data_IF_247676841156
#
_entry.id   IF_247676841156
#
_cell.length_a   1.000
_cell.length_b   1.000
_cell.length_c   1.000
_cell.angle_alpha   90.00
_cell.angle_beta   90.00
_cell.angle_gamma   90.00
#
_symmetry.space_group_name_H-M   'P 1'
#
loop_
_entity.id
_entity.type
_entity.pdbx_description
1 polymer ?
#
# COMPACT_ATOMS: atom_id res chain seq x y z
N UNK A 1 -10.21 12.32 -31.07
CA UNK A 1 -9.20 13.20 -29.94
C UNK A 1 -8.18 11.78 -29.46
N UNK A 2 -7.18 12.14 -29.20
CA UNK A 2 -6.67 10.98 -28.36
C UNK A 2 -6.81 10.95 -26.64
N UNK A 3 -6.95 9.70 -26.59
CA UNK A 3 -7.79 9.51 -25.07
C UNK A 3 -5.70 10.39 -24.22
N UNK A 4 -6.88 10.63 -23.62
CA UNK A 4 -5.87 11.37 -22.38
C UNK A 4 -5.65 10.38 -21.84
N UNK A 5 -4.20 10.30 -21.42
CA UNK A 5 -3.87 8.89 -20.51
C UNK A 5 -3.67 9.19 -19.51
N UNK A 6 -4.23 8.33 -18.49
CA UNK A 6 -4.76 8.45 -17.33
C UNK A 6 -3.87 8.70 -16.75
N UNK A 7 -3.35 9.25 -15.47
CA UNK A 7 -2.04 9.14 -14.19
C UNK A 7 -1.85 7.95 -13.87
N UNK A 8 -0.85 7.96 -13.31
CA UNK A 8 -0.52 6.91 -12.14
C UNK A 8 0.24 7.48 -11.38
N UNK A 9 0.02 7.58 -10.10
CA UNK A 9 0.79 7.87 -8.86
C UNK A 9 0.98 6.64 -8.04
N UNK A 10 2.54 6.67 -8.19
CA UNK A 10 3.25 5.74 -6.91
C UNK A 10 3.98 6.53 -6.08
N UNK A 11 3.25 6.46 -4.64
CA UNK A 11 3.82 6.95 -3.42
C UNK A 11 4.95 6.61 -2.76
N UNK A 12 5.64 5.43 -3.46
CA UNK A 12 6.98 4.96 -3.31
C UNK A 12 7.85 6.43 -3.58
N UNK A 13 7.49 6.73 -4.86
CA UNK A 13 8.38 7.93 -5.59
C UNK A 13 8.32 9.07 -4.56
N UNK A 14 9.27 10.02 -4.81
CA UNK A 14 9.58 11.25 -4.01
C UNK A 14 8.49 12.17 -4.86
N UNK A 15 8.19 13.28 -3.49
CA UNK A 15 6.87 14.40 -4.39
C UNK A 15 5.94 13.17 -5.31
N UNK A 16 5.28 12.17 -5.10
CA UNK A 16 4.25 11.89 -5.75
C UNK A 16 3.29 12.40 -6.21
N UNK A 17 3.10 13.13 -5.08
CA UNK A 17 1.70 14.07 -5.17
C UNK A 17 1.74 15.31 -5.37
N UNK A 18 2.64 15.46 -6.26
CA UNK A 18 3.43 16.67 -7.54
C UNK A 18 2.62 16.85 -8.63
N UNK A 19 2.59 15.42 -8.84
CA UNK A 19 1.88 15.58 -10.32
C UNK A 19 0.64 15.70 -10.59
N UNK A 20 -0.26 15.86 -9.02
CA UNK A 20 -1.95 16.42 -9.16
C UNK A 20 -2.62 16.78 -8.45
N UNK A 21 -1.52 17.77 -7.21
CA UNK A 21 -1.36 18.46 -6.37
C UNK A 21 -0.48 20.05 -6.63
N UNK A 22 -1.41 21.33 -6.82
CA UNK A 22 -0.34 22.07 -6.84
C UNK A 22 0.90 22.75 -5.48
N UNK A 23 0.83 22.50 -4.40
CA UNK A 23 1.35 22.62 -3.40
C UNK A 23 2.13 21.01 -3.28
N UNK A 24 3.38 21.88 -2.69
CA UNK A 24 4.45 20.26 -2.13
C UNK A 24 3.31 20.09 -0.26
N UNK A 25 4.15 19.22 -0.02
CA UNK A 25 3.27 18.62 1.06
C UNK A 25 3.96 19.56 1.91
N UNK A 26 3.18 19.78 3.55
CA UNK A 26 3.87 20.52 4.66
C UNK A 26 4.80 19.43 5.20
N UNK A 27 4.70 18.07 5.07
CA UNK A 27 5.41 17.25 5.88
C UNK A 27 4.82 15.82 5.08
N UNK A 28 6.21 15.36 5.19
CA UNK A 28 6.18 13.62 4.00
C UNK A 28 7.04 13.00 4.86
N UNK A 29 6.95 12.05 4.96
CA UNK A 29 7.29 10.36 6.12
C UNK A 29 8.43 9.93 4.90
N UNK A 30 8.26 10.61 3.27
CA UNK A 30 9.76 10.06 2.33
C UNK A 30 10.58 9.69 2.88
N UNK A 31 11.46 10.51 3.59
CA UNK A 31 12.45 10.30 4.06
C UNK A 31 12.81 9.45 5.44
N UNK A 32 11.48 9.13 6.18
CA UNK A 32 11.32 8.73 7.78
C UNK A 32 11.61 7.18 7.90
N UNK A 33 11.65 6.42 6.52
CA UNK A 33 12.07 4.98 6.29
C UNK A 33 10.89 4.38 6.82
N UNK A 34 9.68 4.55 6.76
CA UNK A 34 8.22 3.62 7.25
C UNK A 34 8.27 3.18 5.89
N UNK A 35 8.19 1.72 6.17
CA UNK A 35 7.79 0.85 5.45
C UNK A 35 6.25 0.17 4.96
N UNK A 36 5.61 0.33 3.45
CA UNK A 36 5.00 -0.37 3.20
C UNK A 36 4.08 0.79 3.49
N UNK A 37 3.95 1.84 4.70
CA UNK A 37 2.88 2.97 4.66
C UNK A 37 3.99 4.36 4.70
N UNK A 38 3.21 5.51 3.71
CA UNK A 38 3.63 6.73 3.71
C UNK A 38 2.39 8.09 4.39
N UNK A 39 3.07 8.48 4.63
CA UNK A 39 2.37 9.78 5.43
C UNK A 39 2.61 11.13 4.72
N UNK A 40 1.50 11.98 4.25
CA UNK A 40 1.65 13.74 4.19
C UNK A 40 1.06 14.62 4.14
N UNK A 41 1.37 15.56 5.06
CA UNK A 41 0.31 16.37 5.32
C UNK A 41 0.39 18.06 4.31
N UNK A 42 -0.71 17.70 3.85
CA UNK A 42 -1.30 19.14 2.84
C UNK A 42 -1.81 19.96 3.09
N UNK A 43 -1.78 21.29 2.56
CA UNK A 43 -2.55 22.49 2.63
C UNK A 43 -2.34 23.09 1.26
N UNK A 44 -3.84 22.89 0.47
CA UNK A 44 -4.06 23.10 -0.87
C UNK A 44 -5.15 23.75 -1.23
N UNK A 45 -5.07 25.18 -2.60
CA UNK A 45 -5.50 25.75 -2.47
C UNK A 45 -7.36 25.31 -2.87
N UNK A 46 -7.76 25.37 -3.68
CA UNK A 46 -9.17 25.48 -4.53
C UNK A 46 -8.64 24.89 -5.32
N UNK A 47 -8.84 23.40 -6.09
CA UNK A 47 -8.17 23.03 -6.98
C UNK A 47 -8.76 21.86 -7.79
N UNK A 48 -9.18 21.33 -8.96
CA UNK A 48 -9.50 19.89 -9.60
C UNK A 48 -8.10 19.50 -10.05
N UNK A 49 -7.76 18.19 -9.12
CA UNK A 49 -7.52 17.68 -9.77
C UNK A 49 -7.31 16.57 -11.23
N UNK A 50 -6.35 16.34 -11.91
CA UNK A 50 -6.46 15.41 -13.09
C UNK A 50 -7.18 14.29 -13.03
N UNK A 51 -7.71 13.32 -13.94
CA UNK A 51 -7.62 11.80 -13.96
C UNK A 51 -6.47 11.36 -13.45
N UNK A 52 -6.55 10.60 -12.52
CA UNK A 52 -5.42 9.68 -11.92
C UNK A 52 -5.56 8.02 -11.04
N UNK A 53 -4.87 7.21 -10.78
CA UNK A 53 -5.42 6.17 -9.93
C UNK A 53 -3.66 6.28 -9.27
N UNK A 54 -3.92 5.59 -7.80
CA UNK A 54 -2.88 5.18 -7.29
C UNK A 54 -2.51 3.44 -7.08
N UNK A 55 -1.42 3.61 -7.26
CA UNK A 55 -0.79 2.01 -7.14
C UNK A 55 -1.16 1.42 -5.36
N UNK A 56 -1.20 2.52 -4.83
CA UNK A 56 -1.51 1.98 -3.24
C UNK A 56 -3.00 2.10 -2.99
N UNK A 57 -3.11 2.00 -1.70
CA UNK A 57 -4.97 1.98 -0.96
C UNK A 57 -4.13 3.50 -0.63
N UNK A 58 -5.02 4.65 -0.66
CA UNK A 58 -4.94 6.36 -0.42
C UNK A 58 -6.38 6.08 1.35
N UNK A 59 -5.77 6.88 2.19
CA UNK A 59 -6.78 7.60 3.05
C UNK A 59 -6.33 9.03 3.25
N UNK A 60 -7.66 9.60 3.21
CA UNK A 60 -8.08 11.09 3.63
C UNK A 60 -8.31 11.20 4.50
N UNK A 61 -7.83 11.82 5.57
CA UNK A 61 -8.65 12.65 6.49
C UNK A 61 -8.26 14.17 6.32
N UNK A 62 -9.37 14.57 7.06
CA UNK A 62 -9.87 15.85 6.85
C UNK A 62 -9.31 16.72 8.01
N UNK A 63 -8.46 17.54 7.98
CA UNK A 63 -8.26 18.39 8.82
C UNK A 63 -8.79 19.98 9.25
N UNK A 64 -9.56 19.91 8.08
CA UNK A 64 -10.23 21.71 7.92
C UNK A 64 -11.33 21.68 9.07
N UNK A 65 -11.24 22.64 9.98
CA UNK A 65 -12.34 22.74 10.88
C UNK A 65 -13.34 23.80 10.48
N UNK A 66 -13.51 24.30 9.12
CA UNK A 66 -14.84 25.36 8.34
C UNK A 66 -15.45 23.90 7.86
N UNK A 67 -14.80 23.04 7.59
CA UNK A 67 -15.40 22.13 6.29
C UNK A 67 -15.43 22.75 4.69
N UNK A 68 -15.67 22.12 3.92
CA UNK A 68 -14.88 21.66 2.82
C UNK A 68 -16.62 21.60 1.77
N UNK A 69 -16.37 21.43 0.55
CA UNK A 69 -17.71 20.73 -0.14
C UNK A 69 -16.19 20.16 -1.38
N UNK A 70 -16.60 18.92 -1.36
CA UNK A 70 -15.85 18.15 -2.35
C UNK A 70 -16.56 17.51 -3.30
N UNK A 71 -16.35 17.42 -4.90
CA UNK A 71 -17.20 16.55 -5.74
C UNK A 71 -15.82 15.53 -5.78
N UNK A 72 -16.04 14.52 -6.30
CA UNK A 72 -15.55 13.41 -6.71
C UNK A 72 -15.78 12.34 -7.59
N UNK A 73 -15.03 12.19 -8.54
CA UNK A 73 -15.60 11.03 -9.41
C UNK A 73 -14.48 9.68 -9.56
N UNK A 74 -15.30 8.91 -9.24
CA UNK A 74 -14.69 7.51 -9.13
C UNK A 74 -15.15 6.42 -10.47
N UNK A 75 -14.28 6.08 -11.07
CA UNK A 75 -14.91 5.24 -12.00
C UNK A 75 -16.18 5.51 -12.61
N UNK A 76 -16.15 6.86 -12.74
CA UNK A 76 -17.18 7.54 -13.59
C UNK A 76 -18.22 7.98 -12.85
N UNK A 77 -18.27 7.79 -11.68
CA UNK A 77 -19.60 8.00 -11.05
C UNK A 77 -19.18 9.30 -10.03
N UNK A 78 -20.07 10.12 -10.40
CA UNK A 78 -19.57 11.82 -9.74
C UNK A 78 -20.28 11.35 -8.10
N UNK A 79 -19.77 12.21 -7.17
CA UNK A 79 -20.30 12.09 -5.99
C UNK A 79 -19.86 13.63 -4.99
N UNK A 80 -20.64 14.50 -4.87
CA UNK A 80 -20.58 15.44 -4.47
C UNK A 80 -21.00 15.56 -2.81
N UNK A 81 -19.88 15.93 -1.84
CA UNK A 81 -20.20 15.56 -0.08
C UNK A 81 -19.87 16.97 0.15
N UNK A 82 -19.95 17.21 1.48
CA UNK A 82 -19.34 18.17 2.91
C UNK A 82 -18.92 17.07 3.61
N UNK A 83 -17.13 17.76 3.41
CA UNK A 83 -16.10 17.08 4.23
C UNK A 83 -15.89 17.47 5.61
N UNK A 84 -16.05 17.32 6.94
CA UNK A 84 -15.80 18.22 8.41
C UNK A 84 -14.42 17.54 8.50
N UNK A 85 -13.92 18.65 9.95
CA UNK A 85 -13.00 17.61 10.54
C UNK A 85 -13.04 16.53 11.04
N UNK A 86 -12.38 15.45 11.26
CA UNK A 86 -11.80 14.24 11.19
C UNK A 86 -12.62 13.47 10.10
N UNK A 87 -13.58 13.81 9.07
CA UNK A 87 -13.96 12.49 7.99
C UNK A 87 -12.70 11.75 7.61
N UNK A 88 -12.95 10.85 6.97
CA UNK A 88 -12.05 9.98 6.21
C UNK A 88 -12.92 9.66 4.59
N UNK A 89 -12.00 9.52 4.10
CA UNK A 89 -12.22 9.10 2.72
C UNK A 89 -11.38 8.14 2.32
N UNK A 90 -11.71 6.54 1.93
CA UNK A 90 -10.99 5.56 1.19
C UNK A 90 -11.10 5.85 0.21
N UNK A 91 -9.82 5.55 -1.00
CA UNK A 91 -9.27 5.17 -2.47
C UNK A 91 -8.87 3.78 -2.26
N UNK A 92 -9.15 3.02 -2.78
CA UNK A 92 -8.98 1.44 -3.13
C UNK A 92 -7.40 1.64 -4.11
N UNK A 93 -6.96 0.85 -3.84
CA UNK A 93 -5.48 1.03 -5.12
C UNK A 93 -6.53 0.54 -6.60
N UNK A 94 -5.50 1.34 -7.39
CA UNK A 94 -5.93 1.39 -9.00
C UNK A 94 -7.59 1.53 -9.12
N UNK A 95 -7.95 2.91 -8.60
CA UNK A 95 -9.31 3.14 -9.00
C UNK A 95 -9.39 4.31 -9.69
N UNK A 96 -9.63 4.88 -10.72
CA UNK A 96 -9.74 5.73 -11.18
C UNK A 96 -10.39 6.84 -10.72
N UNK A 97 -9.93 7.84 -10.69
CA UNK A 97 -10.68 9.10 -9.74
C UNK A 97 -10.20 10.52 -10.36
N UNK A 98 -10.74 11.29 -9.99
CA UNK A 98 -10.81 13.00 -9.60
C UNK A 98 -11.58 13.29 -8.68
N UNK A 99 -10.58 14.66 -8.02
CA UNK A 99 -11.51 15.05 -6.58
C UNK A 99 -11.28 16.74 -7.23
N UNK A 100 -12.10 17.88 -7.18
CA UNK A 100 -12.45 18.79 -6.75
C UNK A 100 -12.97 19.59 -5.80
N UNK A 101 -12.35 20.53 -5.62
CA UNK A 101 -12.63 21.87 -4.46
C UNK A 101 -12.78 23.26 -4.67
N UNK A 102 -13.24 23.69 -3.99
CA UNK A 102 -13.16 25.44 -3.91
C UNK A 102 -12.40 26.15 -3.39
N UNK A 103 -12.53 25.55 -1.88
CA UNK A 103 -11.96 26.75 -1.10
C UNK A 103 -10.11 25.65 -0.47
N UNK A 104 -9.31 26.56 0.66
CA UNK A 104 -8.13 26.00 0.39
C UNK A 104 -8.86 25.08 1.66
N UNK A 105 -8.15 23.46 1.57
CA UNK A 105 -8.37 22.29 2.18
C UNK A 105 -6.81 21.96 2.94
N UNK A 106 -7.22 21.40 4.33
CA UNK A 106 -6.09 20.94 4.72
C UNK A 106 -6.37 19.49 5.06
N UNK A 107 -5.63 18.52 5.10
CA UNK A 107 -5.82 17.08 5.25
C UNK A 107 -4.65 16.28 4.78
N UNK A 108 -4.57 15.70 6.13
CA UNK A 108 -3.45 14.05 5.69
C UNK A 108 -3.66 12.98 4.50
N UNK A 109 -3.13 12.60 3.71
CA UNK A 109 -2.64 11.25 3.27
C UNK A 109 -1.91 10.59 3.32
N UNK A 110 -2.57 9.15 4.07
CA UNK A 110 -1.72 8.13 4.43
C UNK A 110 -2.10 6.82 3.09
N UNK A 111 -1.12 6.47 2.80
CA UNK A 111 -0.64 5.68 1.29
C UNK A 111 -0.74 4.49 2.47
N UNK A 112 -0.63 3.26 1.57
CA UNK A 112 -1.10 1.97 1.92
C UNK A 112 -0.61 0.63 1.03
N UNK A 113 0.35 0.02 1.26
CA UNK A 113 0.94 -1.07 0.14
C UNK A 113 -0.08 -2.12 0.25
N UNK A 114 -0.71 -2.39 -0.60
CA UNK A 114 -1.72 -3.75 -0.85
C UNK A 114 -1.05 -4.89 -0.41
N UNK A 115 0.51 -5.21 -0.31
CA UNK A 115 0.71 -5.94 0.25
C UNK A 115 0.92 -5.79 1.89
N UNK A 116 0.48 -5.22 2.85
CA UNK A 116 0.33 -5.09 3.79
C UNK A 116 -1.04 -5.41 4.54
N UNK A 117 -2.01 -5.42 3.71
CA UNK A 117 -3.24 -6.07 3.83
C UNK A 117 -3.24 -7.43 3.50
N UNK A 118 -2.43 -8.29 2.79
CA UNK A 118 -2.67 -9.59 2.42
C UNK A 118 -2.02 -10.04 3.65
N UNK A 119 -0.91 -10.00 4.73
CA UNK A 119 -0.32 -9.53 5.69
C UNK A 119 -0.90 -9.48 6.81
N UNK A 120 -1.62 -8.50 6.98
CA UNK A 120 -2.40 -8.41 8.32
C UNK A 120 -4.07 -9.61 7.91
N UNK A 121 -4.73 -9.86 6.80
CA UNK A 121 -5.49 -10.72 6.74
C UNK A 121 -5.28 -12.58 7.56
N UNK A 122 -3.56 -12.25 7.11
CA UNK A 122 -3.50 -13.84 7.41
C UNK A 122 -2.99 -13.84 8.64
N UNK A 123 -2.80 -12.75 9.62
CA UNK A 123 -2.68 -12.59 11.28
C UNK A 123 -4.19 -12.67 11.70
N UNK A 124 -4.96 -12.60 10.92
CA UNK A 124 -6.79 -11.99 11.73
C UNK A 124 -7.39 -13.21 10.61
N UNK A 125 -7.48 -14.50 11.70
CA UNK A 125 -8.23 -15.56 11.65
C UNK A 125 -9.10 -15.96 10.68
N UNK A 126 -9.94 -14.68 10.16
CA UNK A 126 -11.08 -14.93 9.60
C UNK A 126 -11.77 -14.28 8.06
N UNK A 127 -10.74 -13.63 7.54
CA UNK A 127 -10.90 -12.65 6.55
C UNK A 127 -10.78 -13.47 5.70
N UNK A 128 -11.84 -13.88 5.01
CA UNK A 128 -12.08 -14.30 3.60
C UNK A 128 -11.90 -13.30 2.22
N UNK A 129 -10.96 -13.61 1.46
CA UNK A 129 -11.57 -12.73 0.10
C UNK A 129 -11.70 -11.12 0.59
N UNK A 130 -10.74 -10.26 0.68
CA UNK A 130 -11.30 -9.01 1.04
C UNK A 130 -10.93 -8.24 -0.16
N UNK A 131 -11.98 -7.00 -0.30
CA UNK A 131 -11.73 -5.91 -0.91
C UNK A 131 -12.04 -4.35 -0.41
N UNK A 132 -11.27 -3.79 -0.39
CA UNK A 132 -11.33 -2.77 -0.10
C UNK A 132 -11.92 -1.74 -0.79
N UNK A 133 -13.12 -1.30 -0.28
CA UNK A 133 -13.92 -0.61 -1.13
C UNK A 133 -14.00 0.89 -0.56
N UNK A 134 -14.58 1.78 -1.51
CA UNK A 134 -14.23 3.29 -1.57
C UNK A 134 -15.33 3.92 -0.74
N UNK A 135 -15.24 4.61 0.34
CA UNK A 135 -15.24 5.24 1.34
C UNK A 135 -15.26 6.55 1.12
N UNK A 136 -16.59 6.87 1.52
CA UNK A 136 -17.06 8.62 0.96
C UNK A 136 -16.85 9.14 2.53
N UNK A 137 -16.98 10.38 2.58
CA UNK A 137 -16.56 11.45 3.70
C UNK A 137 -17.14 10.81 5.22
N UNK A 138 -16.81 10.13 5.98
CA UNK A 138 -17.45 10.01 6.97
C UNK A 138 -16.61 10.25 8.44
N UNK A 139 -17.19 10.05 9.60
CA UNK A 139 -16.60 10.24 10.87
C UNK A 139 -15.44 8.55 11.19
N UNK A 140 -14.87 8.65 11.28
CA UNK A 140 -13.78 7.25 11.78
C UNK A 140 -13.05 7.71 12.71
N UNK A 141 -13.00 7.71 13.99
CA UNK A 141 -12.09 8.00 15.43
C UNK A 141 -10.91 7.90 15.07
N UNK A 142 -11.50 6.38 14.87
CA UNK A 142 -9.87 5.05 15.02
C UNK A 142 -9.03 5.46 13.74
N UNK A 143 -9.37 5.93 12.39
CA UNK A 143 -8.82 6.07 11.92
C UNK A 143 -8.22 7.68 11.68
N UNK A 144 -8.59 8.63 11.95
CA UNK A 144 -8.16 10.01 12.39
C UNK A 144 -7.45 10.04 13.35
N UNK A 145 -7.37 9.00 14.81
CA UNK A 145 -6.13 8.81 15.96
C UNK A 145 -5.10 8.32 15.45
N UNK A 146 -5.44 7.26 14.59
CA UNK A 146 -3.86 6.98 13.33
C UNK A 146 -3.29 7.72 13.38
N UNK A 147 -4.12 8.47 12.09
CA UNK A 147 -3.15 9.50 11.38
C UNK A 147 -3.29 10.41 12.25
N UNK A 148 -3.64 11.22 12.80
CA UNK A 148 -2.95 12.43 14.09
C UNK A 148 -1.58 11.69 15.06
N UNK A 149 -1.90 10.23 15.53
CA UNK A 149 -0.91 9.53 16.09
C UNK A 149 1.12 9.56 15.01
N UNK A 150 0.30 9.13 14.13
CA UNK A 150 1.72 8.80 12.57
C UNK A 150 2.36 10.49 12.40
N UNK A 151 0.93 11.83 12.51
CA UNK A 151 1.78 12.98 12.00
C UNK A 151 2.53 13.63 13.17
N UNK A 152 2.47 13.24 14.38
CA UNK A 152 2.92 13.75 15.40
C UNK A 152 4.35 13.17 15.33
N UNK A 153 3.97 11.74 15.36
CA UNK A 153 5.50 11.22 15.04
C UNK A 153 6.55 11.95 14.04
N UNK A 154 6.15 12.05 12.91
CA UNK A 154 7.06 12.64 11.71
C UNK A 154 7.10 14.11 12.15
N UNK A 155 6.53 14.43 12.76
CA UNK A 155 6.81 16.17 13.22
C UNK A 155 7.94 16.14 14.61
N UNK A 156 7.78 15.06 15.58
CA UNK A 156 8.90 15.31 16.49
C UNK A 156 9.96 14.50 15.80
N UNK A 157 10.39 14.80 14.31
CA UNK A 157 11.95 13.89 14.04
C UNK A 157 11.68 12.59 12.68
N UNK A 158 10.48 11.86 13.24
CA UNK A 158 10.40 10.53 13.16
C UNK A 158 11.11 9.27 13.90
N UNK A 159 12.03 9.90 14.90
CA UNK A 159 12.62 8.78 15.61
C UNK A 159 11.69 7.75 16.30
N UNK A 160 10.36 7.68 16.35
CA UNK A 160 9.64 6.45 16.89
C UNK A 160 9.88 5.37 16.62
N UNK A 161 9.92 4.60 17.88
CA UNK A 161 10.61 3.02 17.28
C UNK A 161 10.04 2.06 16.45
N UNK A 162 10.59 1.88 15.71
CA UNK A 162 9.55 1.29 14.14
C UNK A 162 8.42 0.23 14.57
N UNK A 163 8.96 -0.36 16.24
CA UNK A 163 7.81 -1.22 16.58
C UNK A 163 6.30 -0.24 16.56
N UNK A 164 6.42 1.03 16.62
CA UNK A 164 5.29 2.00 17.16
C UNK A 164 5.01 2.06 15.71
N UNK A 165 5.21 2.49 14.51
CA UNK A 165 4.67 3.07 13.50
C UNK A 165 4.05 1.56 13.24
N UNK A 166 4.98 0.27 13.11
CA UNK A 166 4.26 -0.66 12.28
C UNK A 166 3.36 -1.62 12.68
N UNK A 167 2.94 -1.03 14.55
CA UNK A 167 1.89 -1.20 15.21
C UNK A 167 0.64 -0.08 14.37
N UNK A 168 0.67 0.96 14.83
CA UNK A 168 0.12 1.32 13.72
C UNK A 168 -1.11 1.20 12.77
N UNK A 169 0.31 1.04 12.09
CA UNK A 169 0.04 0.23 10.40
C UNK A 169 -0.50 -0.84 10.63
N UNK A 170 -0.39 -1.65 11.26
CA UNK A 170 -1.24 -3.24 11.51
C UNK A 170 -2.38 -2.75 12.06
N UNK A 171 -2.38 -1.78 12.83
CA UNK A 171 -3.96 -1.75 13.58
C UNK A 171 -4.93 -1.07 12.54
N UNK A 172 -4.32 0.08 11.53
CA UNK A 172 -5.12 0.59 10.76
C UNK A 172 -5.51 -0.68 9.43
N UNK A 173 -4.43 -1.73 8.93
CA UNK A 173 -5.02 -2.20 7.88
C UNK A 173 -6.16 -3.43 8.87
N UNK A 174 -5.69 -3.71 10.02
CA UNK A 174 -6.80 -4.30 10.24
C UNK A 174 -8.38 -4.15 10.56
N UNK A 175 -8.14 -2.33 10.88
CA UNK A 175 -9.47 -1.89 10.73
C UNK A 175 -10.00 -1.95 9.74
N UNK A 176 -9.31 -1.47 8.47
CA UNK A 176 -10.04 -1.36 7.37
C UNK A 176 -10.63 -2.62 6.82
N UNK A 177 -9.54 -3.20 7.01
CA UNK A 177 -10.18 -5.11 6.27
C UNK A 177 -11.40 -5.54 7.40
N UNK A 178 -11.60 -4.94 8.77
CA UNK A 178 -12.69 -4.92 8.97
C UNK A 178 -14.21 -4.44 8.95
N UNK A 179 -13.89 -3.03 8.82
CA UNK A 179 -15.01 -1.78 8.85
C UNK A 179 -15.12 -1.10 7.50
N UNK A 180 -14.27 -1.53 6.41
CA UNK A 180 -13.93 -0.89 5.24
C UNK A 180 -14.09 -1.78 4.06
N UNK A 181 -13.99 -3.27 4.13
CA UNK A 181 -13.73 -4.19 3.30
C UNK A 181 -14.91 -4.34 2.82
N UNK A 182 -15.11 -5.46 1.54
CA UNK A 182 -16.59 -6.48 1.74
C UNK A 182 -15.77 -7.64 1.36
N UNK A 183 -16.76 -8.30 2.33
CA UNK A 183 -16.02 -9.93 2.14
C UNK A 183 -16.55 -10.72 0.98
N UNK A 184 -16.34 -11.05 0.18
CA UNK A 184 -17.08 -11.83 -1.03
C UNK A 184 -17.96 -12.85 -0.49
N UNK A 185 -18.65 -13.26 0.74
CA UNK A 185 -19.44 -14.30 1.16
C UNK A 185 -20.88 -14.20 0.74
N UNK A 186 -20.84 -13.61 -0.13
CA UNK A 186 -22.64 -14.02 -0.74
C UNK A 186 -22.05 -14.58 -2.10
N UNK A 187 -22.89 -16.12 -1.51
CA UNK A 187 -23.18 -16.69 -2.79
C UNK A 187 -24.38 -16.18 -3.92
N UNK A 188 -23.27 -15.66 -5.23
CA UNK A 188 -24.31 -15.56 -6.33
C UNK A 188 -23.42 -16.12 -6.98
N UNK A 189 -24.16 -17.12 -8.45
CA UNK A 189 -23.81 -17.73 -9.53
C UNK A 189 -22.86 -16.65 -10.74
N UNK A 190 -22.43 -15.82 -10.47
CA UNK A 190 -21.90 -15.55 -11.20
C UNK A 190 -19.71 -15.07 -11.29
N UNK A 191 -19.50 -16.20 -11.41
CA UNK A 191 -18.26 -16.56 -11.62
C UNK A 191 -17.04 -15.65 -12.33
N UNK A 192 -17.25 -15.28 -12.77
CA UNK A 192 -16.39 -14.27 -13.80
C UNK A 192 -14.93 -13.26 -13.18
N UNK A 193 -15.11 -13.09 -11.71
CA UNK A 193 -14.57 -12.41 -11.22
C UNK A 193 -13.59 -11.60 -9.97
N UNK A 194 -14.08 -13.51 -9.38
CA UNK A 194 -13.28 -13.50 -7.77
C UNK A 194 -11.80 -13.73 -8.01
N UNK A 195 -10.78 -13.14 -6.91
CA UNK A 195 -9.72 -13.96 -6.85
C UNK A 195 -9.20 -15.03 -6.19
N UNK A 196 -8.01 -15.75 -5.77
CA UNK A 196 -8.35 -16.97 -5.37
C UNK A 196 -8.97 -17.18 -4.05
N UNK A 197 -9.45 -18.37 -4.17
CA UNK A 197 -9.98 -18.83 -2.96
C UNK A 197 -8.89 -18.42 -1.71
N UNK A 198 -9.23 -17.99 -0.57
CA UNK A 198 -8.96 -18.11 0.43
C UNK A 198 -7.46 -19.10 0.93
N UNK A 199 -8.32 -20.21 1.09
CA UNK A 199 -6.89 -21.51 1.17
C UNK A 199 -5.74 -21.31 0.30
N UNK A 200 -6.34 -21.32 -0.91
CA UNK A 200 -5.54 -21.42 -2.12
C UNK A 200 -4.32 -19.92 -2.08
N UNK A 201 -5.29 -19.02 -1.86
CA UNK A 201 -4.14 -17.59 -1.68
C UNK A 201 -2.99 -18.27 -0.26
N UNK A 202 -3.99 -18.73 1.02
CA UNK A 202 -3.35 -19.10 2.07
C UNK A 202 -1.59 -20.10 1.71
N UNK A 203 -2.27 -21.27 1.35
CA UNK A 203 -1.41 -22.50 0.45
C UNK A 203 0.19 -21.15 -0.16
N UNK A 204 -0.28 -20.41 -1.29
CA UNK A 204 0.79 -19.86 -2.11
C UNK A 204 1.53 -19.42 -1.42
N UNK A 205 0.87 -18.52 -0.68
CA UNK A 205 1.61 -17.05 0.08
C UNK A 205 2.30 -18.41 1.48
N UNK A 206 1.98 -19.30 2.21
CA UNK A 206 3.15 -19.89 2.79
C UNK A 206 4.03 -20.54 2.21
N UNK A 207 3.86 -21.52 0.61
CA UNK A 207 4.85 -21.74 0.29
C UNK A 207 5.61 -21.06 -0.35
N UNK A 208 5.34 -19.63 -0.88
CA UNK A 208 6.47 -18.90 -0.97
C UNK A 208 7.56 -17.81 0.17
N UNK A 209 6.68 -18.48 1.31
CA UNK A 209 7.78 -17.58 2.45
C UNK A 209 8.23 -18.43 3.26
N UNK A 210 8.23 -19.85 2.80
CA UNK A 210 8.82 -20.82 3.35
C UNK A 210 9.83 -21.38 2.43
N UNK A 211 9.83 -20.76 0.98
CA UNK A 211 11.00 -21.01 -0.15
C UNK A 211 11.49 -20.12 -0.55
N UNK A 212 11.69 -19.11 0.03
CA UNK A 212 11.93 -18.00 -0.15
C UNK A 212 13.79 -17.88 -1.16
N UNK A 213 14.27 -18.64 -0.43
CA UNK A 213 15.62 -19.07 -0.66
C UNK A 213 15.99 -19.52 -1.89
N UNK A 214 14.68 -20.17 -2.21
CA UNK A 214 14.96 -21.31 -3.93
C UNK A 214 14.38 -20.76 -4.54
N UNK A 215 15.03 -21.01 -5.89
CA UNK A 215 14.41 -20.51 -7.09
C UNK A 215 13.10 -21.02 -7.87
N UNK A 216 12.05 -19.86 -6.67
CA UNK A 216 10.69 -20.30 -6.98
C UNK A 216 10.17 -20.05 -8.27
N UNK A 217 9.76 -21.03 -8.88
CA UNK A 217 8.75 -20.74 -10.24
C UNK A 217 7.62 -20.28 -10.44
N UNK A 218 7.09 -19.85 -11.23
CA UNK A 218 5.06 -19.68 -11.02
C UNK A 218 4.39 -20.91 -11.17
N UNK A 219 5.57 -22.41 -12.45
CA UNK A 219 4.49 -23.43 -11.83
C UNK A 219 4.34 -24.16 -10.74
N UNK A 220 5.61 -23.67 -9.97
CA UNK A 220 5.54 -24.94 -8.49
C UNK A 220 4.47 -23.70 -7.26
N UNK A 221 4.42 -22.85 -7.68
CA UNK A 221 3.70 -21.84 -6.82
C UNK A 221 1.79 -22.23 -6.94
N UNK A 222 1.48 -22.56 -8.61
CA UNK A 222 0.56 -22.70 -9.28
C UNK A 222 0.02 -23.78 -8.87
N UNK A 223 0.89 -25.22 -8.60
CA UNK A 223 0.78 -26.59 -8.37
C UNK A 223 0.47 -26.68 -7.07
N UNK A 224 1.09 -26.15 -6.30
CA UNK A 224 0.65 -26.31 -4.42
C UNK A 224 -0.75 -25.62 -4.46
N UNK A 225 -1.20 -24.83 -5.49
CA UNK A 225 -2.96 -24.38 -5.11
C UNK A 225 -3.87 -25.26 -6.28
N UNK A 226 -3.48 -26.13 -6.96
CA UNK A 226 -4.04 -26.98 -8.07
C UNK A 226 -4.46 -26.43 -9.22
N UNK A 227 -3.69 -25.07 -9.32
CA UNK A 227 -4.24 -24.82 -10.59
C UNK A 227 -3.19 -24.36 -12.10
N UNK A 228 -3.75 -24.12 -13.00
CA UNK A 228 -2.99 -23.84 -14.09
C UNK A 228 -2.62 -22.36 -13.94
N UNK A 229 -1.06 -21.99 -14.54
CA UNK A 229 -0.36 -21.27 -14.49
C UNK A 229 -0.89 -19.92 -14.12
N UNK A 230 -1.58 -19.67 -15.68
CA UNK A 230 -2.10 -18.76 -16.29
C UNK A 230 -3.75 -18.30 -15.20
N UNK A 231 -4.12 -19.56 -14.67
CA UNK A 231 -5.06 -19.01 -14.08
C UNK A 231 -4.76 -18.64 -12.09
N UNK A 232 -3.78 -19.26 -12.13
CA UNK A 232 -3.21 -18.79 -11.05
C UNK A 232 -2.85 -17.29 -10.86
N UNK A 233 -1.85 -17.20 -11.76
CA UNK A 233 -1.34 -15.92 -12.17
C UNK A 233 -2.16 -14.30 -11.90
N UNK A 234 -3.20 -15.25 -12.85
CA UNK A 234 -4.50 -13.65 -13.04
C UNK A 234 -5.03 -13.70 -11.70
N UNK A 235 -5.83 -14.46 -10.62
CA UNK A 235 -6.45 -14.25 -9.32
C UNK A 235 -5.19 -14.22 -9.15
N UNK A 236 -4.58 -14.83 -8.55
CA UNK A 236 -3.15 -14.25 -7.29
C UNK A 236 -3.10 -12.79 -7.34
N UNK A 237 -2.90 -12.34 -8.96
CA UNK A 237 -2.27 -10.54 -8.97
C UNK A 237 -4.08 -9.85 -8.59
N UNK A 238 -4.96 -10.27 -8.87
CA UNK A 238 -6.20 -10.06 -8.29
C UNK A 238 -6.57 -9.88 -6.82
N UNK A 239 -5.83 -10.83 -6.27
CA UNK A 239 -6.14 -11.41 -4.23
C UNK A 239 -4.45 -9.60 -3.75
N UNK A 240 -3.52 -9.79 -4.52
CA UNK A 240 -2.34 -9.29 -4.13
C UNK A 240 -2.16 -8.28 -4.14
N UNK A 241 -2.91 -7.78 -5.40
CA UNK A 241 -2.34 -6.77 -6.20
C UNK A 241 -0.91 -6.93 -7.23
N UNK A 242 -0.06 -7.94 -6.48
CA UNK A 242 1.24 -7.97 -7.74
C UNK A 242 1.05 -9.30 -8.08
N UNK A 243 1.88 -9.48 -9.43
CA UNK A 243 1.99 -10.80 -10.04
C UNK A 243 2.71 -11.80 -9.45
N UNK A 244 2.36 -12.57 -8.79
CA UNK A 244 3.44 -13.86 -8.13
C UNK A 244 4.86 -13.47 -8.13
N UNK A 245 5.72 -13.10 -9.53
CA UNK A 245 7.11 -13.15 -9.33
C UNK A 245 7.28 -11.38 -8.83
N UNK A 246 6.52 -10.81 -9.12
CA UNK A 246 6.79 -9.16 -8.20
C UNK A 246 6.39 -9.79 -6.59
N UNK A 247 5.44 -10.74 -5.92
CA UNK A 247 5.34 -10.56 -4.95
C UNK A 247 6.37 -11.35 -3.71
N UNK A 248 7.02 -12.47 -4.45
CA UNK A 248 7.95 -13.12 -4.48
C UNK A 248 8.92 -12.10 -3.76
N UNK A 249 9.61 -11.22 -5.24
CA UNK A 249 10.85 -10.10 -5.25
C UNK A 249 10.69 -9.16 -3.67
N UNK A 250 9.45 -9.03 -3.67
CA UNK A 250 8.84 -8.13 -2.34
C UNK A 250 8.97 -8.63 -1.41
N UNK A 251 8.44 -9.85 -1.03
CA UNK A 251 9.02 -10.90 0.56
C UNK A 251 10.31 -11.23 0.48
N UNK A 252 11.29 -11.46 -0.38
CA UNK A 252 12.65 -11.23 -0.80
C UNK A 252 13.80 -9.81 -0.13
N UNK A 253 12.80 -8.83 -0.90
CA UNK A 253 13.15 -7.25 -0.26
C UNK A 253 12.98 -7.28 1.11
N UNK A 254 11.79 -7.41 1.65
CA UNK A 254 11.40 -7.32 3.54
C UNK A 254 12.27 -7.79 3.91
N UNK A 255 13.08 -9.51 3.80
CA UNK A 255 14.04 -10.34 4.69
C UNK A 255 15.07 -9.74 3.97
N UNK A 256 15.30 -9.44 3.16
CA UNK A 256 16.49 -8.83 3.12
C UNK A 256 16.80 -7.53 4.17
N UNK A 257 16.07 -6.60 4.66
CA UNK A 257 16.23 -5.37 5.29
C UNK A 257 16.31 -5.83 6.62
N UNK A 258 15.37 -6.70 7.34
CA UNK A 258 15.51 -7.64 8.21
C UNK A 258 17.12 -8.09 9.01
N UNK A 259 17.59 -9.02 7.43
CA UNK A 259 18.66 -9.53 7.51
C UNK A 259 20.35 -8.43 8.05
N UNK A 260 19.59 -7.06 7.19
CA UNK A 260 20.68 -5.93 6.65
C UNK A 260 20.46 -5.17 8.63
N UNK A 261 19.63 -5.25 9.29
CA UNK A 261 19.45 -4.37 10.31
C UNK A 261 20.30 -4.99 11.51
N UNK A 262 19.77 -6.99 11.51
CA UNK A 262 19.80 -7.90 12.36
C UNK A 262 21.04 -8.56 12.63
N UNK A 263 22.24 -8.53 11.42
CA UNK A 263 22.91 -9.46 11.13
C UNK A 263 24.30 -8.61 10.20
N UNK A 264 25.61 -9.48 11.24
CA UNK A 264 26.63 -8.97 10.46
C UNK A 264 27.10 -9.29 8.93
N UNK A 265 26.14 -10.33 8.86
CA UNK A 265 26.30 -11.16 7.27
C UNK A 265 26.78 -10.10 5.89
N UNK A 266 27.70 -10.44 5.34
CA UNK A 266 27.89 -9.60 4.03
C UNK A 266 26.84 -9.64 3.03
N UNK A 267 26.82 -8.41 2.19
CA UNK A 267 25.45 -8.27 1.72
C UNK A 267 25.43 -9.45 0.49
N UNK A 268 26.65 -10.46 0.08
CA UNK A 268 26.32 -11.24 -1.00
C UNK A 268 26.09 -12.82 0.08
N UNK A 269 26.38 -12.80 1.13
CA UNK A 269 25.75 -13.87 2.14
C UNK A 269 24.03 -13.37 2.04
N UNK A 270 23.29 -12.37 2.69
CA UNK A 270 22.04 -12.31 2.76
C UNK A 270 20.74 -12.10 1.03
N UNK A 271 21.87 -11.86 0.11
CA UNK A 271 21.70 -11.65 -1.44
C UNK A 271 21.49 -13.60 -1.66
N UNK A 272 22.14 -13.95 -1.30
CA UNK A 272 22.10 -15.41 -1.33
C UNK A 272 20.71 -16.50 -0.52
N UNK A 273 21.07 -15.63 0.77
CA UNK A 273 19.92 -16.14 1.54
C UNK A 273 18.64 -15.62 1.44
N UNK A 274 18.20 -14.61 0.69
CA UNK A 274 16.79 -14.02 0.34
C UNK A 274 16.69 -15.00 -1.13
N UNK A 275 17.91 -15.22 -1.54
CA UNK A 275 17.00 -16.44 -2.72
C UNK A 275 17.75 -15.54 -4.19
N UNK A 276 18.40 -14.04 -4.15
CA UNK A 276 18.75 -13.71 -5.55
C UNK A 276 19.92 -14.40 -6.33
N UNK A 277 19.52 -14.95 -7.24
CA UNK A 277 20.93 -15.37 -8.36
C UNK A 277 22.32 -14.80 -7.91
N UNK A 278 22.20 -13.38 -8.23
CA UNK A 278 22.92 -12.57 -8.17
C UNK A 278 23.13 -11.16 -7.51
N UNK A 279 24.37 -10.90 -6.76
CA UNK A 279 24.37 -9.69 -6.08
C UNK A 279 24.16 -8.16 -7.14
N UNK A 280 24.18 -8.56 -8.21
CA UNK A 280 23.93 -7.24 -8.74
C UNK A 280 22.31 -7.23 -9.11
N UNK A 281 21.45 -8.21 -9.49
CA UNK A 281 20.67 -8.32 -9.31
C UNK A 281 19.85 -7.70 -8.20
N UNK A 282 20.42 -8.67 -7.17
CA UNK A 282 19.70 -8.16 -5.74
C UNK A 282 19.96 -6.71 -5.77
N UNK A 283 21.04 -6.10 -5.82
CA UNK A 283 21.17 -4.63 -5.62
C UNK A 283 20.23 -3.65 -6.61
N UNK A 284 19.95 -3.85 -7.66
CA UNK A 284 19.22 -3.33 -8.81
C UNK A 284 17.86 -3.45 -8.31
N UNK A 285 17.17 -4.10 -7.83
CA UNK A 285 15.63 -4.79 -7.35
C UNK A 285 15.86 -4.13 -5.81
N UNK A 286 16.83 -4.06 -5.43
CA UNK A 286 16.43 -3.18 -3.22
C UNK A 286 16.37 -1.91 -3.97
N UNK A 287 17.49 -1.34 -4.97
CA UNK A 287 17.33 -0.01 -5.38
C UNK A 287 15.96 0.35 -5.67
N UNK A 288 15.35 0.14 -6.60
CA UNK A 288 13.94 -0.14 -7.27
C UNK A 288 12.92 0.20 -5.97
N UNK A 289 13.17 -0.77 -5.35
CA UNK A 289 11.77 -0.97 -4.29
C UNK A 289 12.51 0.16 -3.32
N UNK A 290 13.53 0.78 -2.58
CA UNK A 290 13.64 1.29 -1.52
C UNK A 290 14.42 2.70 -1.81
N UNK A 291 14.73 3.30 -3.01
CA UNK A 291 15.55 4.38 -3.60
C UNK A 291 17.37 4.47 -3.54
N UNK A 292 17.75 2.98 -2.27
CA UNK A 292 18.95 3.12 -1.74
C UNK A 292 19.53 1.83 -2.19
N UNK A 293 20.80 1.54 -2.16
CA UNK A 293 21.63 0.38 -2.10
C UNK A 293 21.45 -0.60 -1.28
N UNK A 294 21.76 -1.74 -0.82
CA UNK A 294 22.03 -2.57 0.18
C UNK A 294 22.83 -2.19 1.49
N UNK A 295 23.83 -1.68 0.97
CA UNK A 295 24.95 -0.78 1.53
C UNK A 295 24.81 0.30 2.48
N UNK A 296 24.09 1.39 1.54
CA UNK A 296 24.02 2.20 2.05
C UNK A 296 22.68 2.43 3.41
N UNK A 297 21.70 1.98 2.55
CA UNK A 297 20.85 1.41 3.45
C UNK A 297 21.22 0.77 5.40
N UNK A 298 22.17 -0.82 5.23
CA UNK A 298 22.60 -0.89 6.19
C UNK A 298 23.40 0.13 7.04
N UNK A 299 24.08 0.87 6.16
CA UNK A 299 24.69 2.20 6.90
C UNK A 299 24.04 3.28 7.62
N UNK A 300 23.12 3.57 6.88
CA UNK A 300 21.78 4.74 7.35
C UNK A 300 21.04 3.90 8.97
N UNK A 301 21.05 2.84 8.87
CA UNK A 301 20.39 1.89 9.63
C UNK A 301 20.57 1.53 11.23
N UNK A 302 21.97 1.52 11.27
CA UNK A 302 22.97 1.01 12.01
C UNK A 302 23.38 2.41 13.06
N UNK A 303 23.29 3.23 12.48
CA UNK A 303 23.44 5.03 13.58
C UNK A 303 22.20 4.82 14.48
#
# INVERSE_FOLDING_TARGET
MPAEKVLTIDFAQKDACSAILPRSPLLSSYDAQWHGIRLEHHRQPGYETPEHYFEQHIILISLDRNGNKVERIFDGKLQAERINYGDVVIIPANTNHLSRWKTEGEFLVISLEPVLFTRAAFDAVDLQGFEIVPHFAAPNPMIQQIGLALQSELASGGLGTRVYIDSLTTTLCIHLLKNCSVSNNIVSEDTKDRGLPRLKLRQAVTYIQEHLEQDLTLAEIAEVTGMSMYHFSRLFKQSTGFAPHQYVLNCRIERAKKLLTRTEQTIDQICQQVGFQSQSHFTYVFRKSLGTTPKVYREKVRI
#
